data_IF_529464005916
#
_entry.id   IF_529464005916
#
_cell.length_a   1.000
_cell.length_b   1.000
_cell.length_c   1.000
_cell.angle_alpha   90.00
_cell.angle_beta   90.00
_cell.angle_gamma   90.00
#
_symmetry.space_group_name_H-M   'P 1'
#
loop_
_entity.id
_entity.type
_entity.pdbx_description
1 polymer ?
#
# COMPACT_ATOMS: atom_id res chain seq x y z
N UNK A 1 14.50 -8.27 0.46
CA UNK A 1 13.55 -7.66 -0.77
C UNK A 1 13.15 -5.82 -0.15
N UNK A 2 13.55 -5.37 -0.79
CA UNK A 2 13.22 -3.80 -0.64
C UNK A 2 12.15 -3.64 -1.48
N UNK A 3 10.99 -3.55 -1.18
CA UNK A 3 9.84 -3.52 -1.79
C UNK A 3 9.57 -2.09 -1.86
N UNK A 4 9.88 -1.33 -3.29
CA UNK A 4 9.74 0.36 -2.95
C UNK A 4 8.22 0.17 -2.96
N UNK A 5 8.24 1.62 -2.38
CA UNK A 5 7.33 2.40 -2.18
C UNK A 5 6.10 2.26 -3.79
N UNK A 6 6.50 2.70 -4.48
CA UNK A 6 5.71 2.82 -5.74
C UNK A 6 5.32 1.14 -6.44
N UNK A 7 6.06 0.74 -6.11
CA UNK A 7 6.05 -1.29 -6.75
C UNK A 7 4.57 -1.55 -6.29
N UNK A 8 4.04 -2.41 -6.98
CA UNK A 8 2.42 -3.31 -6.87
C UNK A 8 2.70 -4.03 -5.44
N UNK A 9 1.31 -3.54 -4.80
CA UNK A 9 1.51 -4.41 -3.05
C UNK A 9 1.71 -5.53 -3.23
N UNK A 10 2.58 -6.33 -2.89
CA UNK A 10 2.19 -7.90 -2.75
C UNK A 10 0.95 -8.11 -2.03
N UNK A 11 0.25 -7.94 -1.49
CA UNK A 11 -0.85 -8.22 -0.50
C UNK A 11 -2.00 -8.45 -1.84
N UNK A 12 -1.96 -8.61 -3.39
CA UNK A 12 -2.80 -8.83 -4.89
C UNK A 12 -4.01 -7.76 -4.68
N UNK A 13 -3.99 -6.56 -3.89
CA UNK A 13 -4.93 -5.15 -3.75
C UNK A 13 -5.36 -4.53 -5.53
N UNK A 14 -3.48 -4.85 -5.85
CA UNK A 14 -3.84 -4.43 -7.16
C UNK A 14 -3.29 -2.74 -7.29
N UNK A 15 -3.21 -2.59 -5.73
CA UNK A 15 -2.56 -0.75 -5.63
C UNK A 15 -1.27 -0.30 -5.48
N UNK A 16 -0.42 0.47 -5.56
CA UNK A 16 1.21 0.82 -4.95
C UNK A 16 0.93 0.81 -3.79
N UNK A 17 2.45 0.24 -3.50
CA UNK A 17 2.42 -0.54 -2.10
C UNK A 17 2.42 0.58 -0.90
N UNK A 18 2.92 1.83 -1.51
CA UNK A 18 2.67 3.05 -0.23
C UNK A 18 1.42 3.62 -0.22
N UNK A 19 0.22 3.23 -1.16
CA UNK A 19 -1.37 3.78 -1.04
C UNK A 19 -2.19 2.41 -0.90
N UNK A 20 -1.14 1.07 -0.25
CA UNK A 20 -1.71 -0.10 0.07
C UNK A 20 -1.28 -0.27 1.81
N UNK A 21 -0.27 -1.38 1.87
CA UNK A 21 -0.15 -1.51 3.00
C UNK A 21 0.67 -0.81 3.75
N UNK A 22 1.50 0.10 3.04
CA UNK A 22 2.62 1.08 3.81
C UNK A 22 1.93 2.39 3.73
N UNK A 23 0.15 2.74 3.25
CA UNK A 23 -0.19 3.95 3.41
C UNK A 23 -0.81 4.44 4.95
N UNK A 24 0.01 4.92 5.22
CA UNK A 24 -0.31 4.98 6.91
C UNK A 24 -1.36 6.08 6.85
N UNK A 25 -2.21 6.93 5.94
CA UNK A 25 -2.88 7.42 6.03
C UNK A 25 -4.57 7.05 5.72
N UNK A 26 -5.65 6.92 7.03
CA UNK A 26 -6.79 7.38 7.11
C UNK A 26 -7.53 6.11 6.25
N UNK A 27 -7.43 4.65 6.82
CA UNK A 27 -9.30 5.01 6.94
C UNK A 27 -9.52 5.44 8.10
N UNK A 28 -10.02 6.81 7.37
CA UNK A 28 -11.12 7.35 8.48
C UNK A 28 -12.32 6.68 7.97
N UNK A 29 -12.88 6.64 9.17
CA UNK A 29 -14.17 6.49 9.23
C UNK A 29 -15.37 5.61 8.45
N UNK A 30 -15.43 4.80 9.30
CA UNK A 30 -16.47 4.61 9.83
C UNK A 30 -16.32 2.92 11.14
#
# INVERSE_FOLDING_TARGET
MNLGRNDSCPCGSGKKFKRCCMGSVSHQNR
#
